data_IF_053366887834
#
_entry.id   IF_053366887834
#
_cell.length_a   1.000
_cell.length_b   1.000
_cell.length_c   1.000
_cell.angle_alpha   90.00
_cell.angle_beta   90.00
_cell.angle_gamma   90.00
#
_symmetry.space_group_name_H-M   'P 1'
#
loop_
_entity.id
_entity.type
_entity.pdbx_description
1 polymer ?
#
# COMPACT_ATOMS: atom_id res chain seq x y z
N UNK A 1 -24.51 -13.96 -11.81
CA UNK A 1 -23.91 -12.54 -11.63
C UNK A 1 -24.68 -11.56 -12.11
N UNK A 2 -24.69 -10.89 -11.39
CA UNK A 2 -25.84 -9.55 -12.03
C UNK A 2 -25.01 -8.61 -12.70
N UNK A 3 -25.67 -8.09 -14.06
CA UNK A 3 -25.15 -7.57 -14.77
C UNK A 3 -24.67 -5.94 -13.82
N UNK A 4 -23.07 -5.32 -14.31
CA UNK A 4 -22.69 -3.85 -13.72
C UNK A 4 -23.69 -3.03 -14.73
N UNK A 5 -23.87 -2.00 -13.48
CA UNK A 5 -24.63 -0.47 -14.12
C UNK A 5 -23.59 0.34 -14.77
N UNK A 6 -24.44 1.32 -15.43
CA UNK A 6 -23.54 1.90 -16.34
C UNK A 6 -22.32 2.62 -15.51
N UNK A 7 -22.53 2.97 -14.19
CA UNK A 7 -22.00 3.59 -13.78
C UNK A 7 -20.80 2.57 -13.39
N UNK A 8 -21.04 1.31 -12.34
CA UNK A 8 -19.65 0.59 -12.43
C UNK A 8 -19.10 0.28 -13.56
N UNK A 9 -19.68 -0.19 -14.67
CA UNK A 9 -18.82 -0.25 -15.67
C UNK A 9 -18.11 0.90 -16.46
N UNK A 10 -18.40 2.10 -16.13
CA UNK A 10 -17.32 3.13 -16.20
C UNK A 10 -16.35 3.21 -15.02
N UNK A 11 -16.39 2.71 -14.01
CA UNK A 11 -15.32 2.81 -13.21
C UNK A 11 -14.45 1.97 -13.64
N UNK A 12 -14.80 0.71 -13.49
CA UNK A 12 -13.91 -0.41 -14.31
C UNK A 12 -13.23 0.28 -15.18
N UNK A 13 -13.80 0.60 -16.63
CA UNK A 13 -12.86 0.95 -17.45
C UNK A 13 -12.03 2.08 -17.11
N UNK A 14 -12.15 3.17 -16.63
CA UNK A 14 -11.02 4.05 -15.44
C UNK A 14 -10.14 3.25 -15.18
N UNK A 15 -10.67 2.36 -14.23
CA UNK A 15 -9.43 1.86 -13.42
C UNK A 15 -8.48 1.08 -14.00
N UNK A 16 -9.03 0.69 -15.51
CA UNK A 16 -8.49 -0.50 -16.52
C UNK A 16 -7.12 0.55 -17.35
N UNK A 17 -7.74 1.55 -17.57
CA UNK A 17 -7.01 2.53 -18.16
C UNK A 17 -5.74 3.44 -17.48
N UNK A 18 -5.75 2.84 -15.98
CA UNK A 18 -4.55 3.50 -14.91
C UNK A 18 -3.22 2.65 -15.24
N UNK A 19 -1.88 3.40 -15.19
CA UNK A 19 -0.94 2.99 -15.63
C UNK A 19 -0.33 2.05 -14.75
N UNK A 20 -0.99 1.09 -14.23
CA UNK A 20 -0.81 0.30 -13.13
C UNK A 20 0.65 -0.55 -12.80
N UNK A 21 0.72 -1.53 -14.21
CA UNK A 21 1.96 -1.82 -14.59
C UNK A 21 3.59 -0.83 -14.53
N UNK A 22 3.34 0.51 -15.00
CA UNK A 22 4.40 0.87 -14.66
C UNK A 22 4.58 1.75 -13.37
N UNK A 23 3.47 2.11 -12.88
CA UNK A 23 4.26 2.34 -11.06
C UNK A 23 4.36 0.66 -10.40
N UNK A 24 3.42 -0.14 -10.56
CA UNK A 24 4.18 -1.51 -10.38
C UNK A 24 5.91 -1.56 -10.34
N UNK A 25 6.32 -1.62 -11.64
CA UNK A 25 7.52 -1.71 -11.96
C UNK A 25 8.78 -0.59 -11.22
N UNK A 26 7.72 0.69 -11.24
CA UNK A 26 8.37 2.15 -10.81
C UNK A 26 8.87 1.60 -9.30
N UNK A 27 7.74 1.34 -8.41
CA UNK A 27 7.98 1.10 -6.95
C UNK A 27 8.52 -0.29 -6.72
N UNK A 28 8.77 -1.36 -7.29
CA UNK A 28 9.70 -2.77 -7.20
C UNK A 28 10.91 -2.43 -7.45
N UNK A 29 11.44 -1.07 -8.65
CA UNK A 29 13.04 -1.19 -8.54
C UNK A 29 13.10 -0.61 -7.81
N UNK A 30 12.89 -0.18 -6.22
CA UNK A 30 12.78 0.44 -5.24
C UNK A 30 13.22 -0.67 -4.25
N UNK A 31 14.28 -1.19 -4.03
CA UNK A 31 15.05 -1.82 -2.93
C UNK A 31 13.93 -1.66 -1.89
N UNK A 32 12.76 -1.73 -1.01
CA UNK A 32 12.13 -1.79 0.10
C UNK A 32 11.97 -3.02 0.88
N UNK A 33 13.40 -3.31 1.28
CA UNK A 33 13.05 -4.75 2.59
C UNK A 33 13.05 -3.69 3.83
N UNK A 34 12.47 -4.57 4.53
CA UNK A 34 12.18 -4.08 5.91
C UNK A 34 13.28 -3.11 6.80
N UNK A 35 14.09 -3.75 6.27
CA UNK A 35 15.26 -2.85 7.24
C UNK A 35 16.19 -2.02 6.41
N UNK A 36 15.33 -1.77 5.49
CA UNK A 36 16.41 -1.01 4.76
C UNK A 36 15.48 0.46 4.56
N UNK A 37 16.03 1.49 5.78
CA UNK A 37 15.38 2.85 6.03
C UNK A 37 15.48 3.71 4.60
N UNK A 38 16.43 3.74 4.08
CA UNK A 38 16.35 4.69 2.82
C UNK A 38 15.75 4.47 1.60
N UNK A 39 15.40 2.78 1.62
CA UNK A 39 14.91 2.51 0.54
C UNK A 39 13.26 2.38 0.83
N UNK A 40 13.09 2.48 2.11
CA UNK A 40 11.62 2.57 2.77
C UNK A 40 11.54 4.03 2.53
N UNK A 41 12.03 4.97 2.59
CA UNK A 41 12.06 6.70 2.24
C UNK A 41 11.84 6.72 1.29
N UNK A 42 12.69 6.29 0.38
CA UNK A 42 11.91 6.72 -1.10
C UNK A 42 11.05 6.46 -1.52
N UNK A 43 10.61 4.61 -0.95
CA UNK A 43 9.12 4.46 -1.86
C UNK A 43 8.22 5.21 -1.00
N UNK A 44 8.26 5.09 0.12
CA UNK A 44 7.21 6.26 0.77
C UNK A 44 6.88 7.65 0.12
N UNK A 45 8.14 8.37 0.13
CA UNK A 45 7.93 9.16 -1.20
C UNK A 45 7.43 8.97 -2.03
N UNK A 46 8.02 8.63 -3.54
CA UNK A 46 7.11 8.11 -4.57
C UNK A 46 5.43 7.63 -4.63
N UNK A 47 5.07 6.77 -3.28
CA UNK A 47 4.01 6.62 -3.21
C UNK A 47 2.83 7.80 -2.25
N UNK A 48 3.10 8.88 -1.47
CA UNK A 48 3.09 10.08 -1.20
C UNK A 48 3.04 10.91 -2.09
N UNK A 49 4.14 10.88 -3.47
CA UNK A 49 3.23 11.59 -4.44
C UNK A 49 2.32 11.22 -5.45
N UNK A 50 2.54 9.96 -5.54
CA UNK A 50 1.02 9.07 -6.80
C UNK A 50 -0.09 9.28 -5.62
N UNK A 51 -0.50 8.72 -4.42
CA UNK A 51 -1.86 8.97 -3.55
C UNK A 51 -2.07 10.39 -3.59
N UNK A 52 -1.32 11.80 -3.86
CA UNK A 52 -1.48 13.40 -3.09
C UNK A 52 -2.42 13.74 -4.54
N UNK A 53 -2.83 12.72 -5.59
CA UNK A 53 -3.49 12.74 -6.40
C UNK A 53 -5.16 12.36 -6.02
N UNK A 54 -5.19 12.50 -4.98
CA UNK A 54 -6.69 11.99 -3.90
C UNK A 54 -6.98 13.57 -3.42
N UNK A 55 -7.77 13.68 -3.10
CA UNK A 55 -8.44 14.35 -3.00
C UNK A 55 -8.47 14.92 -0.90
N UNK A 56 -7.48 13.70 -0.31
CA UNK A 56 -7.18 14.36 1.11
C UNK A 56 -5.64 14.43 1.43
N UNK A 57 -5.39 14.43 2.48
CA UNK A 57 -4.12 14.92 3.19
C UNK A 57 -3.27 13.12 3.38
N UNK A 58 -2.41 13.60 2.37
CA UNK A 58 -1.58 12.37 2.36
C UNK A 58 -0.11 13.02 4.14
N UNK A 59 0.20 12.26 4.79
CA UNK A 59 0.87 12.13 5.84
C UNK A 59 2.09 11.16 5.93
N UNK A 60 3.34 11.48 6.43
CA UNK A 60 4.35 10.19 6.68
C UNK A 60 4.23 10.40 8.04
N UNK A 61 4.16 9.27 8.81
CA UNK A 61 3.71 9.22 10.00
C UNK A 61 5.33 8.54 10.83
N UNK A 62 5.83 8.95 11.71
CA UNK A 62 7.01 8.49 12.34
C UNK A 62 6.36 6.86 13.52
N UNK A 63 7.05 5.67 13.12
CA UNK A 63 6.89 4.74 13.91
C UNK A 63 7.18 4.79 14.99
N UNK A 64 6.00 3.82 15.55
CA UNK A 64 6.21 3.53 16.79
C UNK A 64 7.35 3.00 17.61
N UNK A 65 8.62 3.39 18.15
CA UNK A 65 9.50 2.68 18.75
C UNK A 65 9.49 1.60 19.11
N UNK A 66 10.25 0.24 18.23
CA UNK A 66 10.40 -0.96 18.63
C UNK A 66 11.50 -2.06 19.41
N UNK A 67 11.60 -2.70 19.95
CA UNK A 67 12.66 -3.70 20.36
C UNK A 67 12.54 -5.45 19.52
N UNK A 68 13.94 -5.93 19.49
CA UNK A 68 14.06 -7.00 18.38
C UNK A 68 14.53 -8.05 19.57
N UNK A 69 14.34 -9.28 19.90
CA UNK A 69 15.39 -10.09 20.73
C UNK A 69 16.58 -10.56 19.79
N UNK A 70 17.38 -10.45 20.07
CA UNK A 70 19.05 -11.25 19.06
C UNK A 70 19.02 -12.87 19.11
N UNK A 71 19.85 -13.91 18.19
CA UNK A 71 19.77 -14.98 18.76
C UNK A 71 20.75 -15.32 19.46
N UNK A 72 21.44 -14.22 20.29
CA UNK A 72 22.27 -14.23 21.66
C UNK A 72 21.31 -13.61 22.75
N UNK A 73 20.31 -13.89 22.80
CA UNK A 73 19.27 -12.95 23.76
C UNK A 73 19.01 -11.53 24.11
N UNK A 74 20.20 -10.86 23.14
CA UNK A 74 20.31 -9.42 23.59
C UNK A 74 18.63 -8.96 23.08
N UNK A 75 18.39 -7.44 23.78
CA UNK A 75 16.95 -6.73 23.56
C UNK A 75 18.03 -5.31 22.76
N UNK A 76 17.58 -5.42 21.01
CA UNK A 76 18.27 -4.35 20.64
C UNK A 76 16.91 -3.35 20.05
N UNK A 77 17.14 -1.96 19.92
CA UNK A 77 16.00 -1.02 19.25
C UNK A 77 16.14 -1.72 18.12
N UNK A 78 14.89 -1.73 17.58
CA UNK A 78 14.49 -2.01 16.14
C UNK A 78 13.44 -0.64 15.37
N UNK A 79 14.26 -0.36 14.51
CA UNK A 79 13.89 0.90 13.94
C UNK A 79 13.33 0.16 12.75
N UNK A 80 12.00 1.03 12.29
CA UNK A 80 11.76 1.00 10.90
C UNK A 80 11.09 2.56 10.13
N UNK A 81 10.53 2.23 9.01
CA UNK A 81 10.39 3.10 8.57
C UNK A 81 9.09 4.29 8.52
N UNK A 82 8.99 5.31 7.94
CA UNK A 82 7.59 6.16 7.91
C UNK A 82 6.91 5.15 7.28
N UNK A 83 5.42 5.59 7.85
CA UNK A 83 4.19 5.06 7.82
C UNK A 83 2.99 6.31 6.62
N UNK A 84 2.66 5.83 5.86
CA UNK A 84 2.05 6.84 4.58
C UNK A 84 0.36 6.46 5.17
N UNK A 85 -0.38 7.76 5.75
CA UNK A 85 -1.78 7.85 5.83
C UNK A 85 -2.20 8.78 4.95
N UNK A 86 -3.34 8.56 4.10
CA UNK A 86 -4.05 9.38 3.31
C UNK A 86 -5.49 9.04 4.11
N UNK A 87 -6.28 10.69 4.48
CA UNK A 87 -7.45 10.68 4.70
C UNK A 87 -8.38 11.42 3.69
N UNK A 88 -9.30 10.80 3.46
CA UNK A 88 -10.19 11.80 2.83
C UNK A 88 -11.86 11.63 3.34
N UNK A 89 -11.92 13.23 3.43
CA UNK A 89 -13.95 13.39 3.62
C UNK A 89 -13.76 12.46 5.10
N UNK A 90 -12.94 12.84 6.11
CA UNK A 90 -13.15 11.99 7.39
C UNK A 90 -14.64 12.14 8.29
N UNK A 91 -15.50 13.33 7.77
CA UNK A 91 -17.02 13.51 8.26
C UNK A 91 -17.96 12.54 7.35
N UNK A 92 -17.71 12.26 6.03
CA UNK A 92 -18.42 11.74 5.07
C UNK A 92 -19.19 10.31 6.54
N UNK A 93 -20.45 10.23 5.98
CA UNK A 93 -21.07 8.87 7.31
C UNK A 93 -20.71 7.71 6.80
N UNK A 94 -20.12 7.35 5.27
CA UNK A 94 -19.70 5.99 5.41
C UNK A 94 -18.05 6.27 5.51
N UNK A 95 -17.23 5.34 6.25
CA UNK A 95 -15.60 5.34 6.41
C UNK A 95 -15.47 3.66 6.30
N UNK A 96 -14.45 4.23 5.28
CA UNK A 96 -13.47 2.89 4.90
C UNK A 96 -12.35 2.98 5.32
N UNK A 97 -10.76 1.85 5.32
CA UNK A 97 -10.03 1.75 5.63
C UNK A 97 -9.81 0.59 4.62
N UNK A 98 -8.44 1.32 3.68
CA UNK A 98 -7.43 -0.01 3.04
C UNK A 98 -6.16 0.33 3.33
N UNK A 99 -6.06 -0.91 3.60
CA UNK A 99 -4.42 -1.13 3.83
C UNK A 99 -3.52 -1.99 3.44
N UNK A 100 -2.69 -1.50 3.05
CA UNK A 100 -1.15 -2.25 2.94
C UNK A 100 0.37 -1.90 3.16
N UNK A 101 1.53 -2.74 2.38
CA UNK A 101 2.65 -2.40 3.16
C UNK A 101 3.55 -2.36 2.00
N UNK A 102 4.50 -1.24 2.08
CA UNK A 102 5.68 -0.46 1.00
C UNK A 102 6.52 -1.91 1.63
N UNK A 103 7.01 -2.43 2.28
CA UNK A 103 8.30 -2.91 2.89
C UNK A 103 8.24 -4.37 2.16
N UNK A 104 9.48 -5.17 1.87
CA UNK A 104 9.31 -6.56 1.55
C UNK A 104 10.43 -7.40 2.48
N UNK A 105 10.43 -8.82 2.35
CA UNK A 105 11.13 -9.29 2.85
C UNK A 105 12.69 -9.55 1.88
N UNK A 106 13.37 -8.49 1.17
CA UNK A 106 14.28 -8.56 0.16
C UNK A 106 15.13 -7.73 0.58
N UNK A 107 15.98 -8.04 1.33
CA UNK A 107 17.40 -7.27 2.07
C UNK A 107 18.01 -6.45 0.76
N UNK A 108 18.57 -5.47 1.47
CA UNK A 108 19.62 -4.61 0.35
C UNK A 108 20.81 -5.24 -0.21
N UNK A 109 21.39 -6.78 0.08
CA UNK A 109 22.28 -7.31 -0.21
C UNK A 109 22.03 -8.66 -0.60
N UNK A 110 19.86 -8.89 -1.39
CA UNK A 110 19.43 -10.10 -1.55
C UNK A 110 19.75 -9.80 -3.33
N UNK A 111 20.23 -11.18 -3.42
CA UNK A 111 20.30 -11.25 -4.90
C UNK A 111 19.12 -10.84 -6.01
N UNK A 112 17.84 -11.00 -5.30
CA UNK A 112 16.85 -11.04 -6.27
C UNK A 112 16.29 -9.44 -6.00
N UNK A 113 17.07 -8.49 -6.95
CA UNK A 113 16.63 -6.89 -7.04
C UNK A 113 15.98 -6.52 -8.73
N UNK A 114 15.92 -7.08 -9.38
CA UNK A 114 15.82 -7.13 -11.22
C UNK A 114 14.23 -7.35 -11.10
N UNK A 115 13.54 -6.39 -11.90
CA UNK A 115 12.50 -7.29 -12.77
C UNK A 115 12.70 -8.02 -13.93
N UNK A 116 12.10 -9.12 -14.16
CA UNK A 116 12.41 -9.87 -15.17
C UNK A 116 10.63 -10.71 -16.13
N UNK A 117 10.73 -10.41 -16.91
CA UNK A 117 9.60 -10.89 -17.64
C UNK A 117 10.02 -12.58 -18.04
N UNK A 118 9.17 -13.17 -17.41
CA UNK A 118 9.35 -14.89 -17.83
C UNK A 118 8.64 -15.20 -18.81
N UNK A 119 7.08 -14.73 -19.34
CA UNK A 119 7.07 -14.63 -20.76
C UNK A 119 5.87 -13.32 -20.82
N UNK A 120 5.14 -13.28 -21.70
CA UNK A 120 4.55 -12.64 -22.34
C UNK A 120 3.36 -11.51 -21.57
N UNK A 121 3.50 -12.24 -20.40
CA UNK A 121 2.16 -11.94 -19.29
C UNK A 121 2.52 -12.35 -17.77
N UNK A 122 3.66 -12.89 -17.39
CA UNK A 122 4.25 -12.80 -16.09
C UNK A 122 5.13 -11.85 -16.27
N UNK A 123 5.50 -10.77 -14.95
CA UNK A 123 6.71 -10.68 -14.70
C UNK A 123 6.97 -10.66 -13.24
N UNK A 124 8.17 -10.76 -13.08
CA UNK A 124 9.08 -11.21 -11.72
C UNK A 124 9.36 -10.53 -11.33
N UNK A 125 9.44 -9.67 -9.98
CA UNK A 125 10.55 -8.81 -9.59
C UNK A 125 10.38 -8.71 -7.85
N UNK A 126 11.28 -7.93 -6.89
CA UNK A 126 10.96 -8.48 -5.92
C UNK A 126 9.52 -6.95 -5.33
N UNK A 127 8.68 -8.03 -4.71
CA UNK A 127 7.29 -7.39 -4.21
C UNK A 127 6.58 -6.89 -5.40
N UNK A 128 6.71 -7.34 -6.80
CA UNK A 128 5.70 -6.72 -7.79
C UNK A 128 4.26 -7.54 -7.45
N UNK A 129 4.38 -8.96 -6.58
CA UNK A 129 2.73 -9.40 -6.16
C UNK A 129 2.71 -9.00 -4.89
N UNK A 130 3.43 -8.54 -4.49
CA UNK A 130 3.74 -8.89 -2.17
C UNK A 130 4.63 -7.44 -2.12
N UNK A 131 3.56 -6.33 -2.36
CA UNK A 131 2.32 -5.49 -2.51
C UNK A 131 2.43 -4.62 -3.34
N UNK A 132 3.30 -4.06 -4.41
CA UNK A 132 3.60 -3.19 -5.07
C UNK A 132 2.86 -3.19 -5.94
N UNK A 133 2.24 -4.33 -6.69
CA UNK A 133 1.09 -4.68 -7.69
C UNK A 133 -0.90 -4.07 -7.38
N UNK A 134 -0.70 -4.81 -5.95
CA UNK A 134 -1.60 -4.42 -5.43
C UNK A 134 -1.92 -3.01 -4.87
N UNK A 135 -1.10 -2.32 -4.39
CA UNK A 135 -0.99 -0.91 -3.96
C UNK A 135 -1.54 -0.20 -5.61
N UNK A 136 -1.07 -0.97 -6.82
CA UNK A 136 -1.25 -0.43 -7.61
C UNK A 136 -2.64 -0.20 -8.03
N UNK A 137 -3.28 -1.02 -7.95
CA UNK A 137 -4.74 -1.64 -7.80
C UNK A 137 -5.56 -0.75 -7.25
N UNK A 138 -4.72 -0.47 -6.34
CA UNK A 138 -5.60 0.62 -4.58
C UNK A 138 -5.59 1.88 -5.13
N UNK A 139 -4.57 2.22 -5.62
CA UNK A 139 -4.56 3.67 -6.35
C UNK A 139 -5.72 3.81 -7.29
N UNK A 140 -5.39 3.17 -8.94
CA UNK A 140 -6.38 3.08 -10.05
C UNK A 140 -7.65 2.65 -9.25
N UNK A 141 -8.38 2.15 -8.54
CA UNK A 141 -9.63 1.62 -7.98
C UNK A 141 -10.25 2.97 -7.24
N UNK A 142 -9.24 3.83 -6.60
CA UNK A 142 -9.29 5.04 -5.89
C UNK A 142 -10.05 5.97 -7.04
N UNK A 143 -8.83 6.32 -7.23
CA UNK A 143 -9.19 7.50 -8.60
C UNK A 143 -10.30 7.00 -9.33
N UNK A 144 -10.78 5.79 -9.83
CA UNK A 144 -11.76 5.81 -10.86
C UNK A 144 -13.56 6.23 -9.76
N UNK A 145 -13.21 5.53 -8.25
CA UNK A 145 -14.14 6.13 -7.73
C UNK A 145 -13.85 7.44 -7.50
N UNK A 146 -13.03 8.06 -7.14
CA UNK A 146 -13.11 9.92 -7.21
C UNK A 146 -14.01 10.47 -8.34
N UNK A 147 -13.64 9.46 -9.65
CA UNK A 147 -14.32 10.00 -10.72
C UNK A 147 -16.06 10.22 -10.62
N UNK A 148 -16.76 9.11 -10.03
CA UNK A 148 -17.51 8.68 -9.97
C UNK A 148 -18.49 9.75 -9.18
N UNK A 149 -20.10 9.54 -9.23
CA UNK A 149 -21.02 10.18 -8.31
C UNK A 149 -20.90 9.81 -7.06
N UNK A 150 -20.23 8.49 -6.97
CA UNK A 150 -19.99 7.98 -5.32
C UNK A 150 -19.63 8.34 -4.11
N UNK A 151 -18.70 9.42 -4.23
CA UNK A 151 -17.93 10.35 -3.71
C UNK A 151 -18.73 11.27 -2.60
N UNK A 152 -19.36 11.37 -2.77
CA UNK A 152 -20.27 12.39 -1.91
C UNK A 152 -20.59 12.07 -0.15
N UNK A 153 -20.77 10.57 -0.10
CA UNK A 153 -21.22 9.83 0.85
C UNK A 153 -19.82 8.66 1.68
N UNK A 154 -18.91 9.37 0.58
CA UNK A 154 -17.78 8.04 0.88
C UNK A 154 -16.74 8.85 1.24
N UNK A 155 -16.13 8.71 2.68
CA UNK A 155 -15.07 8.63 3.50
C UNK A 155 -13.66 8.09 3.83
N UNK A 156 -12.31 7.81 3.21
CA UNK A 156 -11.95 6.92 3.64
C UNK A 156 -10.60 7.17 4.46
N UNK A 157 -9.85 6.02 4.69
CA UNK A 157 -8.26 6.26 5.11
C UNK A 157 -7.65 4.82 4.33
N UNK A 158 -6.39 5.84 4.10
CA UNK A 158 -5.04 4.69 3.17
C UNK A 158 -4.37 4.69 4.28
N UNK A 159 -3.64 3.23 4.59
CA UNK A 159 -2.69 3.32 5.67
C UNK A 159 -2.05 2.41 4.67
N UNK A 160 -0.59 2.61 4.33
CA UNK A 160 1.29 2.38 3.94
C UNK A 160 1.63 1.86 4.48
N UNK A 161 1.81 0.89 5.41
CA UNK A 161 3.10 0.76 6.61
C UNK A 161 4.48 0.02 5.99
N UNK A 162 5.39 -0.02 6.97
CA UNK A 162 6.79 0.21 6.56
C UNK A 162 7.36 -1.46 6.98
N UNK A 163 6.43 -2.05 7.50
CA UNK A 163 6.66 -3.06 8.49
C UNK A 163 6.31 -4.30 8.75
N UNK A 164 5.40 -4.56 7.39
CA UNK A 164 4.08 -5.45 7.40
C UNK A 164 4.97 -6.96 8.04
N UNK A 165 6.42 -7.30 7.08
CA UNK A 165 6.99 -8.25 6.59
C UNK A 165 7.54 -9.06 7.70
N UNK A 166 7.91 -7.95 8.92
CA UNK A 166 8.20 -8.04 10.66
C UNK A 166 7.13 -8.28 11.57
N UNK A 167 6.09 -8.26 11.27
CA UNK A 167 5.12 -7.85 11.75
C UNK A 167 4.24 -7.15 12.51
N UNK A 168 4.60 -5.75 11.59
CA UNK A 168 4.05 -4.55 11.86
C UNK A 168 4.59 -3.59 13.70
N UNK A 169 4.92 -3.82 14.21
CA UNK A 169 5.69 -3.77 15.51
C UNK A 169 5.66 -1.94 15.67
N UNK A 170 5.88 -1.30 14.96
CA UNK A 170 6.10 0.38 14.55
C UNK A 170 4.96 0.97 13.91
N UNK A 171 3.79 0.13 13.35
CA UNK A 171 2.75 0.59 12.83
C UNK A 171 1.45 0.21 13.06
N UNK A 172 1.27 -1.14 13.67
CA UNK A 172 0.27 -1.61 14.05
C UNK A 172 -0.65 -0.44 15.36
N UNK A 173 -0.06 -0.07 16.05
CA UNK A 173 -0.64 1.28 16.56
C UNK A 173 -1.70 2.40 15.80
N UNK A 174 -0.94 2.42 15.07
CA UNK A 174 -1.30 3.83 13.87
C UNK A 174 -3.13 3.15 13.08
N UNK A 175 -2.60 1.48 12.55
CA UNK A 175 -3.70 0.59 12.03
C UNK A 175 -4.86 0.86 12.71
N UNK A 176 -4.69 0.53 13.81
CA UNK A 176 -5.69 -0.15 15.00
C UNK A 176 -6.75 1.44 15.42
N UNK A 177 -5.96 2.42 15.07
CA UNK A 177 -6.37 3.88 15.62
C UNK A 177 -6.68 4.18 14.50
N UNK A 178 -6.18 4.08 12.95
CA UNK A 178 -7.15 4.15 11.71
C UNK A 178 -8.83 3.27 11.53
N UNK A 179 -8.54 2.31 12.33
CA UNK A 179 -9.66 1.58 12.59
C UNK A 179 -10.79 1.60 12.89
N UNK A 180 -10.76 2.24 13.91
CA UNK A 180 -11.68 3.61 14.60
C UNK A 180 -13.14 3.76 14.11
N UNK A 181 -14.27 3.36 14.47
CA UNK A 181 -15.20 3.66 13.69
C UNK A 181 -15.46 3.54 12.10
N UNK A 182 -14.63 3.31 11.22
CA UNK A 182 -14.74 2.23 9.67
C UNK A 182 -15.97 1.62 10.02
N UNK A 183 -16.59 1.56 8.66
CA UNK A 183 -17.45 0.52 8.33
C UNK A 183 -17.42 -0.66 7.90
N UNK A 184 -15.56 -0.84 7.25
CA UNK A 184 -15.19 -1.88 6.82
C UNK A 184 -13.38 -1.62 6.69
N UNK A 185 -12.55 -2.42 6.72
CA UNK A 185 -11.32 -2.33 6.55
C UNK A 185 -10.97 -3.63 5.08
N UNK A 186 -10.10 -2.98 4.43
CA UNK A 186 -9.88 -3.87 2.99
C UNK A 186 -8.54 -3.86 3.11
N UNK A 187 -7.90 -5.04 3.04
CA UNK A 187 -6.05 -5.12 3.46
C UNK A 187 -5.87 -6.05 1.83
N UNK A 188 -4.94 -5.38 1.26
CA UNK A 188 -4.80 -5.57 -0.27
C UNK A 188 -3.90 -6.88 -0.45
N UNK A 189 -3.69 -7.77 0.12
CA UNK A 189 -2.91 -9.10 -0.53
C UNK A 189 -3.07 -9.39 -1.29
N UNK A 190 -1.93 -10.12 -2.03
CA UNK A 190 -2.24 -10.53 -3.46
C UNK A 190 -3.07 -11.97 -2.56
N UNK A 191 -3.74 -12.52 -3.61
CA UNK A 191 -4.24 -13.42 -4.05
C UNK A 191 -3.54 -14.96 -4.37
N UNK A 192 -3.41 -15.93 -3.93
CA UNK A 192 -3.17 -17.34 -4.53
C UNK A 192 -3.72 -17.13 -6.18
N UNK A 193 -2.79 -17.57 -7.32
CA UNK A 193 -3.17 -17.84 -8.52
C UNK A 193 -4.38 -18.59 -8.58
N UNK A 194 -5.52 -18.40 -9.68
CA UNK A 194 -6.47 -19.06 -9.81
C UNK A 194 -6.39 -21.21 -10.11
#
# INVERSE_FOLDING_TARGET
MTSLSTGEAAVLERAADAPMLDQTCAWAAINSGSANLAGLAEVAGALADAFSALPGNVELHDPVPGERVESDGAVVARETGRNLHLKVRPEAPVQMLLTGHMDTVFGVSDPFQTLTWLDDTTLNGPGVADMKGCIAVMLAALRAVEASPLTERLGYEVVINSDEEIGSPGSAALIAEAARGKAAALTYEPALPD
#
